data_IF_394471558188
#
_entry.id   IF_394471558188
#
_cell.length_a   1.000
_cell.length_b   1.000
_cell.length_c   1.000
_cell.angle_alpha   90.00
_cell.angle_beta   90.00
_cell.angle_gamma   90.00
#
_symmetry.space_group_name_H-M   'P 1'
#
loop_
_entity.id
_entity.type
_entity.pdbx_description
1 polymer ?
#
# COMPACT_ATOMS: atom_id res chain seq x y z
N UNK A 1 -26.29 -12.73 -14.31
CA UNK A 1 -24.86 -12.47 -14.36
C UNK A 1 -24.12 -11.88 -13.24
N UNK A 2 -23.22 -12.82 -12.72
CA UNK A 2 -22.20 -11.34 -11.43
C UNK A 2 -21.36 -11.10 -12.52
N UNK A 3 -21.08 -9.91 -12.30
CA UNK A 3 -19.57 -9.06 -13.15
C UNK A 3 -19.08 -9.53 -11.80
N UNK A 4 -17.62 -10.12 -11.62
CA UNK A 4 -16.84 -9.45 -10.82
C UNK A 4 -15.70 -8.66 -11.11
N UNK A 5 -16.08 -8.15 -9.73
CA UNK A 5 -15.04 -6.49 -10.02
C UNK A 5 -13.73 -6.67 -9.62
N UNK A 6 -13.23 -5.84 -11.37
CA UNK A 6 -12.07 -6.39 -11.78
C UNK A 6 -11.12 -5.17 -11.08
N UNK A 7 -10.52 -5.89 -9.36
CA UNK A 7 -9.32 -4.70 -8.43
C UNK A 7 -8.43 -3.92 -9.43
N UNK A 8 -7.96 -5.09 -10.15
CA UNK A 8 -6.50 -4.53 -10.95
C UNK A 8 -6.30 -4.42 -12.65
N UNK A 9 -6.07 -3.59 -13.29
CA UNK A 9 -6.55 -4.03 -14.35
C UNK A 9 -4.59 -4.09 -14.73
N UNK A 10 -4.12 -5.09 -14.94
CA UNK A 10 -2.85 -5.01 -15.86
C UNK A 10 -3.09 -4.90 -17.41
N UNK A 11 -4.14 -4.36 -17.79
CA UNK A 11 -4.31 -4.23 -19.42
C UNK A 11 -4.15 -3.11 -19.73
N UNK A 12 -3.61 -1.59 -19.20
CA UNK A 12 -3.72 -0.71 -19.17
C UNK A 12 -2.74 -0.08 -20.13
N UNK A 13 -2.77 1.14 -20.51
CA UNK A 13 -1.97 1.45 -21.87
C UNK A 13 -1.06 3.06 -21.09
N UNK A 14 -0.81 3.00 -19.45
CA UNK A 14 0.32 3.56 -19.26
C UNK A 14 1.43 2.88 -18.80
N UNK A 15 2.18 4.09 -18.62
CA UNK A 15 3.87 3.68 -18.02
C UNK A 15 3.97 2.26 -17.08
N UNK A 16 4.36 1.49 -17.13
CA UNK A 16 4.59 0.27 -16.45
C UNK A 16 5.97 0.99 -15.46
N UNK A 17 6.20 0.92 -14.43
CA UNK A 17 7.38 1.45 -13.68
C UNK A 17 7.89 0.14 -13.70
N UNK A 18 9.96 -0.07 -13.55
CA UNK A 18 10.44 -0.75 -13.33
C UNK A 18 10.56 -1.24 -12.19
N UNK A 19 10.62 -2.53 -12.03
CA UNK A 19 10.41 -3.23 -10.89
C UNK A 19 11.73 -3.71 -10.10
N UNK A 20 12.31 -2.42 -10.05
CA UNK A 20 13.47 -2.38 -8.99
C UNK A 20 13.74 -3.59 -7.58
N UNK A 21 12.73 -3.74 -7.27
CA UNK A 21 12.57 -5.16 -5.67
C UNK A 21 12.54 -6.31 -6.43
N UNK A 22 12.01 -6.42 -7.72
CA UNK A 22 11.96 -8.41 -7.88
C UNK A 22 11.45 -9.32 -6.77
N UNK A 23 11.19 -8.86 -6.13
CA UNK A 23 10.22 -10.03 -4.87
C UNK A 23 11.42 -9.71 -3.73
N UNK A 24 12.78 -9.57 -3.57
CA UNK A 24 13.90 -9.40 -2.52
C UNK A 24 13.45 -8.37 -1.60
N UNK A 25 12.83 -9.20 -0.64
CA UNK A 25 12.41 -8.26 0.59
C UNK A 25 13.81 -8.04 1.63
N UNK A 26 14.82 -8.60 1.30
CA UNK A 26 16.29 -8.75 2.19
C UNK A 26 16.59 -7.21 1.97
N UNK A 27 16.54 -6.77 3.82
CA UNK A 27 17.27 -5.32 3.47
C UNK A 27 18.46 -5.50 4.54
N UNK A 28 19.31 -4.47 4.02
CA UNK A 28 20.65 -4.53 5.30
C UNK A 28 21.14 -3.66 6.18
N UNK A 29 20.40 -2.63 5.58
CA UNK A 29 20.49 -1.09 6.66
C UNK A 29 18.76 -0.39 6.76
N UNK A 30 18.74 0.41 7.90
CA UNK A 30 17.53 1.33 7.14
C UNK A 30 17.34 2.14 6.26
N UNK A 31 16.14 1.72 6.01
CA UNK A 31 15.69 3.73 4.73
C UNK A 31 16.41 2.75 3.29
N UNK A 32 16.58 1.18 3.29
CA UNK A 32 16.95 0.98 1.92
C UNK A 32 15.70 0.47 0.97
N UNK A 33 15.04 -0.38 1.26
CA UNK A 33 13.82 -0.82 1.00
C UNK A 33 12.51 -0.74 1.90
N UNK A 34 11.31 -0.14 1.43
CA UNK A 34 9.90 -0.07 1.97
C UNK A 34 9.29 -0.82 1.24
N UNK A 35 7.95 -1.36 2.47
CA UNK A 35 6.75 -1.83 1.70
C UNK A 35 5.54 -1.36 2.46
N UNK A 36 4.63 -0.94 1.69
CA UNK A 36 3.32 -0.26 2.28
C UNK A 36 2.52 -1.41 2.36
N UNK A 37 1.33 -1.50 3.00
CA UNK A 37 -0.12 -2.05 3.04
C UNK A 37 -1.21 -1.37 3.43
N UNK A 38 -2.25 -1.90 2.72
CA UNK A 38 -3.72 -1.02 3.07
C UNK A 38 -4.46 -1.91 3.60
N UNK A 39 -5.39 -1.75 4.78
CA UNK A 39 -5.71 -2.42 5.46
C UNK A 39 -7.09 -1.69 5.79
N UNK A 40 -8.70 -2.59 6.60
CA UNK A 40 -9.74 -2.15 6.88
C UNK A 40 -10.03 -2.27 8.18
N UNK A 41 -10.38 -1.18 9.28
CA UNK A 41 -10.48 -1.43 10.64
C UNK A 41 -11.68 -1.09 10.91
N UNK A 42 -12.39 -1.84 11.68
CA UNK A 42 -14.34 -1.60 11.43
C UNK A 42 -14.19 -1.33 12.94
N UNK A 43 -14.99 0.03 12.89
CA UNK A 43 -15.36 1.15 13.76
C UNK A 43 -16.75 1.04 14.11
N UNK A 44 -17.40 1.99 15.27
CA UNK A 44 -18.71 2.05 15.31
C UNK A 44 -19.36 2.71 14.13
N UNK A 45 -18.63 3.65 13.67
CA UNK A 45 -19.24 4.48 12.82
C UNK A 45 -18.58 3.93 11.30
N UNK A 46 -18.59 2.70 10.99
CA UNK A 46 -18.47 2.20 9.75
C UNK A 46 -16.89 2.05 9.82
N UNK A 47 -16.11 1.54 8.28
CA UNK A 47 -15.32 1.73 7.93
C UNK A 47 -13.88 2.67 8.14
N UNK A 48 -12.67 2.46 8.59
CA UNK A 48 -11.90 2.98 8.00
C UNK A 48 -10.83 2.33 7.64
N UNK A 49 -10.22 2.82 6.78
CA UNK A 49 -8.83 2.60 5.45
C UNK A 49 -7.24 3.16 6.34
N UNK A 50 -6.47 1.59 6.46
CA UNK A 50 -4.96 2.25 7.30
C UNK A 50 -4.15 1.70 6.31
N UNK A 51 -3.32 3.27 5.90
CA UNK A 51 -2.49 2.98 5.38
C UNK A 51 -1.15 2.86 5.97
N UNK A 52 -0.24 1.92 5.45
CA UNK A 52 0.71 1.62 6.63
C UNK A 52 2.27 1.74 5.85
N UNK A 53 3.09 2.24 5.71
CA UNK A 53 4.22 2.23 5.49
C UNK A 53 5.91 1.72 6.34
N UNK A 54 6.45 0.45 5.80
CA UNK A 54 7.43 -0.56 6.79
C UNK A 54 8.52 -0.35 6.54
N UNK A 55 9.53 -0.36 7.18
CA UNK A 55 10.94 -0.13 6.83
C UNK A 55 11.16 -1.84 7.11
N UNK A 56 12.23 -2.21 6.03
CA UNK A 56 12.18 -3.84 6.27
C UNK A 56 13.45 -4.06 6.80
N UNK A 57 14.32 -3.37 7.09
CA UNK A 57 15.65 -3.35 7.77
C UNK A 57 15.17 -3.81 9.31
N UNK A 58 14.67 -2.55 9.76
CA UNK A 58 14.51 -2.40 11.25
C UNK A 58 12.86 -2.92 11.42
N UNK A 59 11.90 -3.29 10.93
CA UNK A 59 10.66 -3.36 10.93
C UNK A 59 9.56 -2.40 11.56
N UNK A 60 10.35 -0.92 11.69
CA UNK A 60 9.16 0.42 12.63
C UNK A 60 8.22 0.89 11.01
N UNK A 61 7.18 1.40 11.89
CA UNK A 61 6.39 1.79 11.06
C UNK A 61 7.34 3.74 10.93
N UNK A 62 7.59 3.97 9.24
CA UNK A 62 8.08 4.73 9.14
C UNK A 62 6.86 6.16 8.63
N UNK A 63 5.70 5.66 8.06
CA UNK A 63 4.39 6.38 7.97
C UNK A 63 3.27 5.59 8.22
N UNK A 64 2.40 6.67 8.38
CA UNK A 64 0.87 6.07 8.51
C UNK A 64 -0.21 6.92 8.20
N UNK A 65 -1.46 6.59 7.70
CA UNK A 65 -2.58 7.70 7.61
C UNK A 65 -3.93 6.71 7.50
N UNK A 66 -4.85 7.24 8.00
CA UNK A 66 -6.12 6.51 8.13
C UNK A 66 -7.27 7.68 6.95
N UNK A 67 -7.74 6.97 6.63
CA UNK A 67 -8.83 7.59 5.56
C UNK A 67 -10.59 6.73 5.28
N UNK A 68 -11.26 7.47 5.01
CA UNK A 68 -12.72 7.15 5.04
C UNK A 68 -13.39 6.12 4.28
N UNK A 69 -12.27 6.50 2.60
CA UNK A 69 -12.06 5.49 1.97
C UNK A 69 -11.01 5.09 1.05
N UNK A 70 -10.99 4.39 0.12
CA UNK A 70 -9.84 3.31 -0.51
C UNK A 70 -9.48 4.11 -1.81
N UNK A 71 -9.78 5.11 -1.85
CA UNK A 71 -8.95 6.15 -3.19
C UNK A 71 -7.81 6.20 -2.80
N UNK A 72 -7.36 6.45 -4.16
CA UNK A 72 -5.59 6.23 -4.09
C UNK A 72 -5.43 7.12 -3.26
N UNK A 73 -5.65 8.89 -4.07
CA UNK A 73 -5.80 9.88 -3.35
C UNK A 73 -5.69 10.14 -1.62
N UNK A 74 -7.00 9.55 -1.41
CA UNK A 74 -7.10 9.51 0.21
C UNK A 74 -5.83 8.33 0.59
N UNK A 75 -4.96 7.28 0.36
CA UNK A 75 -4.73 6.22 0.66
C UNK A 75 -2.91 6.35 0.62
N UNK A 76 -2.60 8.29 0.18
CA UNK A 76 -1.16 8.66 0.04
C UNK A 76 -0.48 9.39 0.90
N UNK A 77 0.38 8.52 1.79
CA UNK A 77 1.41 9.19 3.06
C UNK A 77 2.36 9.14 2.38
N UNK A 78 3.46 10.62 2.88
CA UNK A 78 4.52 10.72 2.98
C UNK A 78 5.13 9.79 4.11
N UNK A 79 6.29 9.46 3.03
CA UNK A 79 7.22 8.48 3.88
C UNK A 79 8.87 9.08 3.70
#
# INVERSE_FOLDING_TARGET
MCQVLKTTDSSHMYVVAENHLSRDFQATRPAEKWVSDLTYIRTGEGWLYLTVVLDLADRKIVGWALSETMEAEATTVAA
#
